data_IF_399089035545
#
_entry.id   IF_399089035545
#
_cell.length_a   1.000
_cell.length_b   1.000
_cell.length_c   1.000
_cell.angle_alpha   90.00
_cell.angle_beta   90.00
_cell.angle_gamma   90.00
#
_symmetry.space_group_name_H-M   'P 1'
#
loop_
_entity.id
_entity.type
_entity.pdbx_description
1 polymer ?
#
# COMPACT_ATOMS: atom_id res chain seq x y z
N UNK A 1 49.44 -22.07 -25.06
CA UNK A 1 49.38 -22.73 -23.40
C UNK A 1 48.11 -22.39 -23.01
N UNK A 2 47.13 -23.80 -22.69
CA UNK A 2 46.17 -24.17 -22.60
C UNK A 2 45.94 -24.57 -24.02
N UNK A 3 45.74 -25.58 -24.80
CA UNK A 3 44.88 -27.26 -24.43
C UNK A 3 44.16 -27.99 -23.58
N UNK A 4 43.29 -29.22 -24.49
CA UNK A 4 42.25 -29.78 -24.30
C UNK A 4 41.13 -29.07 -25.19
N UNK A 5 40.37 -30.00 -25.91
CA UNK A 5 40.15 -31.06 -26.42
C UNK A 5 38.37 -31.73 -25.81
N UNK A 6 38.04 -32.22 -26.98
CA UNK A 6 36.32 -32.81 -26.70
C UNK A 6 36.39 -33.56 -27.57
N UNK A 7 36.86 -34.71 -27.53
CA UNK A 7 36.68 -35.81 -27.70
C UNK A 7 34.77 -36.35 -28.48
N UNK A 8 34.87 -36.98 -29.60
CA UNK A 8 34.09 -37.80 -29.93
C UNK A 8 33.54 -39.23 -29.11
N UNK A 9 32.10 -39.36 -28.94
CA UNK A 9 31.81 -40.47 -28.03
C UNK A 9 30.95 -41.54 -29.01
N UNK A 10 30.98 -42.48 -29.31
CA UNK A 10 30.48 -43.75 -29.54
C UNK A 10 29.43 -43.86 -28.44
N UNK A 11 28.05 -44.36 -29.25
CA UNK A 11 27.50 -45.64 -28.46
C UNK A 11 26.53 -46.74 -29.30
N UNK A 12 27.41 -48.03 -28.72
CA UNK A 12 27.03 -49.30 -29.27
C UNK A 12 25.98 -49.87 -27.93
N UNK A 13 24.97 -50.47 -28.46
CA UNK A 13 24.19 -51.25 -28.06
C UNK A 13 24.05 -53.00 -28.36
N UNK A 14 24.67 -53.36 -27.61
CA UNK A 14 24.70 -55.24 -27.52
C UNK A 14 23.06 -55.76 -27.19
N UNK A 15 23.12 -56.88 -28.16
CA UNK A 15 21.81 -58.01 -28.08
C UNK A 15 21.72 -58.56 -26.60
N UNK A 16 20.15 -58.80 -26.64
CA UNK A 16 20.09 -60.02 -25.51
C UNK A 16 18.42 -60.59 -26.68
N UNK A 17 18.40 -61.71 -27.17
CA UNK A 17 17.43 -62.53 -27.21
C UNK A 17 17.27 -63.32 -26.43
N UNK A 18 16.23 -64.04 -26.93
CA UNK A 18 15.81 -65.42 -27.21
C UNK A 18 14.29 -65.68 -28.30
N UNK A 19 14.48 -66.10 -29.43
CA UNK A 19 13.83 -67.27 -29.89
C UNK A 19 12.79 -67.82 -29.48
N UNK A 20 11.90 -68.21 -30.64
CA UNK A 20 11.55 -69.24 -31.01
C UNK A 20 11.08 -69.68 -32.95
N UNK A 21 11.22 -70.23 -33.59
CA UNK A 21 11.32 -70.61 -34.76
C UNK A 21 9.92 -70.71 -35.50
N UNK A 22 10.25 -70.22 -37.31
CA UNK A 22 9.53 -71.35 -37.92
C UNK A 22 9.94 -70.87 -39.15
N UNK A 23 10.80 -71.80 -39.85
CA UNK A 23 10.71 -72.19 -41.47
C UNK A 23 11.14 -70.97 -42.49
N UNK A 24 11.89 -71.44 -43.31
CA UNK A 24 12.14 -70.60 -44.68
C UNK A 24 11.56 -71.22 -46.04
N UNK A 25 11.36 -70.80 -47.24
CA UNK A 25 12.29 -70.39 -48.30
C UNK A 25 12.43 -69.19 -48.73
N UNK A 26 13.21 -68.67 -49.20
CA UNK A 26 14.34 -67.88 -50.59
C UNK A 26 13.39 -67.17 -51.17
N UNK A 27 13.35 -66.00 -50.97
CA UNK A 27 13.34 -65.06 -52.16
C UNK A 27 14.28 -64.02 -51.81
N UNK A 28 15.19 -63.10 -52.43
CA UNK A 28 16.12 -62.42 -52.77
C UNK A 28 15.23 -61.41 -52.96
N UNK A 29 14.85 -60.33 -52.14
CA UNK A 29 14.54 -58.62 -52.45
C UNK A 29 15.20 -57.90 -52.08
N UNK A 30 16.04 -57.06 -53.04
CA UNK A 30 16.97 -56.01 -52.76
C UNK A 30 16.37 -55.39 -51.85
N UNK A 31 16.82 -54.67 -50.61
CA UNK A 31 16.71 -53.40 -49.87
C UNK A 31 17.39 -52.36 -50.41
N UNK A 32 16.59 -52.02 -51.15
CA UNK A 32 17.12 -50.49 -51.88
C UNK A 32 16.62 -49.46 -50.58
N UNK A 33 17.90 -49.04 -49.85
CA UNK A 33 17.98 -47.98 -49.07
C UNK A 33 17.76 -46.79 -50.34
N UNK A 34 16.94 -46.13 -50.31
CA UNK A 34 16.80 -44.64 -50.59
C UNK A 34 17.70 -43.88 -49.71
N UNK A 35 18.18 -43.64 -49.85
CA UNK A 35 18.84 -42.56 -49.20
C UNK A 35 18.33 -40.95 -49.62
N UNK A 36 17.26 -40.76 -48.31
CA UNK A 36 16.34 -39.53 -48.77
C UNK A 36 17.96 -38.08 -48.99
N UNK A 37 17.39 -37.54 -50.18
CA UNK A 37 18.97 -36.33 -50.72
C UNK A 37 18.40 -35.78 -49.52
N UNK A 38 19.43 -35.00 -48.41
CA UNK A 38 19.31 -33.82 -47.82
C UNK A 38 19.90 -32.93 -48.66
N UNK A 39 18.69 -32.50 -48.94
CA UNK A 39 18.35 -30.75 -49.62
C UNK A 39 18.95 -30.03 -49.02
N UNK A 40 20.66 -29.16 -48.81
CA UNK A 40 20.66 -28.26 -48.35
C UNK A 40 19.23 -27.13 -48.55
N UNK A 41 19.28 -26.74 -47.21
CA UNK A 41 17.89 -25.86 -47.91
C UNK A 41 18.69 -24.38 -48.50
N UNK A 42 19.27 -23.99 -48.49
CA UNK A 42 20.06 -23.05 -49.27
C UNK A 42 21.16 -23.54 -50.33
N UNK A 43 20.49 -22.96 -51.47
CA UNK A 43 21.29 -22.91 -52.76
C UNK A 43 22.61 -22.17 -52.66
N UNK A 44 23.68 -23.03 -53.36
CA UNK A 44 24.86 -21.98 -53.10
C UNK A 44 24.97 -21.52 -54.90
N UNK A 45 25.37 -20.51 -55.25
CA UNK A 45 25.68 -19.93 -56.28
C UNK A 45 26.49 -20.96 -57.49
N UNK A 46 28.07 -21.69 -56.68
CA UNK A 46 29.13 -22.07 -56.97
C UNK A 46 28.99 -23.14 -56.25
N UNK A 47 29.50 -24.06 -56.87
CA UNK A 47 30.35 -25.41 -56.25
C UNK A 47 31.67 -25.39 -56.21
N UNK A 48 32.55 -25.43 -55.44
CA UNK A 48 33.81 -25.37 -55.00
C UNK A 48 34.41 -26.82 -54.97
N UNK A 49 35.53 -27.57 -56.23
CA UNK A 49 35.78 -28.37 -55.85
C UNK A 49 37.31 -28.62 -55.58
N UNK A 50 37.63 -29.61 -55.27
CA UNK A 50 39.09 -29.97 -54.76
C UNK A 50 39.76 -29.71 -56.28
N UNK A 51 40.73 -28.74 -56.00
CA UNK A 51 41.93 -28.02 -57.53
C UNK A 51 41.38 -26.97 -58.04
N UNK A 52 40.21 -26.58 -57.96
CA UNK A 52 40.28 -25.60 -58.19
C UNK A 52 40.77 -24.07 -57.62
N UNK A 53 41.36 -23.04 -58.60
CA UNK A 53 42.17 -21.99 -58.34
C UNK A 53 41.16 -21.25 -57.61
N UNK A 54 42.41 -20.58 -56.20
CA UNK A 54 41.46 -19.98 -55.22
C UNK A 54 41.01 -18.68 -55.85
N UNK A 55 39.28 -18.49 -55.97
CA UNK A 55 38.70 -17.40 -56.45
C UNK A 55 38.03 -16.95 -55.36
N UNK A 56 38.66 -15.94 -54.54
CA UNK A 56 37.72 -15.30 -53.75
C UNK A 56 36.55 -14.88 -54.03
N UNK A 57 36.04 -14.35 -55.51
CA UNK A 57 34.98 -14.28 -55.43
C UNK A 57 33.58 -15.18 -55.82
N UNK A 58 34.07 -16.83 -55.87
CA UNK A 58 33.28 -17.29 -55.68
C UNK A 58 33.00 -18.28 -54.20
N UNK A 59 33.78 -17.61 -53.20
CA UNK A 59 33.93 -17.38 -51.64
C UNK A 59 32.99 -16.83 -51.04
N UNK A 60 32.72 -15.23 -52.00
CA UNK A 60 32.15 -14.40 -51.26
C UNK A 60 30.83 -14.64 -51.41
N UNK A 61 30.96 -14.81 -52.96
CA UNK A 61 29.02 -14.96 -53.30
C UNK A 61 29.04 -16.52 -52.83
N UNK A 62 29.14 -17.31 -52.43
CA UNK A 62 28.45 -18.45 -51.45
C UNK A 62 28.10 -18.10 -50.13
N UNK A 63 29.36 -17.09 -49.92
CA UNK A 63 28.84 -16.83 -48.23
C UNK A 63 27.81 -15.60 -48.25
N UNK A 64 28.02 -15.19 -49.12
CA UNK A 64 26.48 -13.91 -49.33
C UNK A 64 25.53 -14.72 -49.43
N UNK A 65 25.25 -15.44 -50.55
CA UNK A 65 24.07 -16.56 -50.84
C UNK A 65 23.63 -17.15 -49.33
N UNK A 66 24.45 -17.97 -48.54
CA UNK A 66 24.47 -18.01 -47.46
C UNK A 66 23.58 -17.54 -46.42
N UNK A 67 24.49 -16.54 -46.19
CA UNK A 67 23.81 -15.51 -44.93
C UNK A 67 22.54 -15.06 -45.45
N UNK A 68 22.39 -14.72 -46.77
CA UNK A 68 20.97 -14.25 -47.27
C UNK A 68 19.89 -15.09 -46.95
N UNK A 69 20.41 -16.83 -47.22
CA UNK A 69 19.25 -17.77 -46.82
C UNK A 69 18.98 -18.33 -45.06
N UNK A 70 20.38 -18.03 -44.53
CA UNK A 70 20.26 -17.63 -43.54
C UNK A 70 18.81 -16.83 -42.87
N UNK A 71 19.79 -15.70 -42.94
CA UNK A 71 18.31 -14.89 -42.65
C UNK A 71 16.86 -14.99 -42.99
N UNK A 72 16.76 -15.48 -44.67
CA UNK A 72 15.33 -15.93 -45.00
C UNK A 72 14.71 -17.35 -43.99
N UNK A 73 15.62 -18.08 -43.64
CA UNK A 73 15.13 -18.94 -42.87
C UNK A 73 15.04 -18.80 -41.31
N UNK A 74 16.15 -17.62 -40.89
CA UNK A 74 15.45 -17.34 -39.62
C UNK A 74 13.84 -16.95 -39.31
N UNK A 75 13.59 -17.02 -38.12
CA UNK A 75 12.25 -16.77 -37.84
C UNK A 75 11.88 -15.59 -37.77
N UNK A 76 11.89 -14.63 -38.84
CA UNK A 76 10.75 -13.66 -39.09
C UNK A 76 9.59 -13.87 -39.59
N UNK A 77 9.20 -13.78 -37.51
CA UNK A 77 7.85 -13.78 -37.54
C UNK A 77 6.80 -12.62 -38.83
N UNK A 78 5.40 -12.97 -39.09
CA UNK A 78 5.08 -11.68 -40.50
C UNK A 78 4.85 -11.11 -39.67
N UNK A 79 4.58 -9.87 -40.41
CA UNK A 79 4.83 -8.52 -40.55
C UNK A 79 4.00 -7.96 -39.50
N UNK A 80 4.90 -7.32 -38.56
CA UNK A 80 4.44 -6.45 -37.28
C UNK A 80 4.11 -7.35 -35.78
N UNK A 81 4.59 -9.00 -35.98
CA UNK A 81 5.12 -9.55 -35.39
C UNK A 81 6.14 -8.88 -34.07
N UNK A 82 5.75 -10.32 -32.42
CA UNK A 82 7.02 -9.53 -31.62
C UNK A 82 7.72 -11.02 -31.49
N UNK A 83 8.86 -11.27 -31.75
CA UNK A 83 9.80 -12.44 -31.35
C UNK A 83 10.28 -12.48 -30.10
N UNK A 84 9.71 -14.03 -30.21
CA UNK A 84 10.71 -14.10 -28.24
C UNK A 84 11.45 -15.37 -28.20
N UNK A 85 11.86 -15.82 -27.54
CA UNK A 85 13.21 -17.00 -27.46
C UNK A 85 12.03 -18.53 -27.06
N UNK A 86 11.87 -19.25 -27.92
CA UNK A 86 10.91 -20.65 -28.00
C UNK A 86 11.46 -21.47 -27.29
N UNK A 87 13.04 -21.24 -26.39
CA UNK A 87 13.99 -22.51 -25.70
C UNK A 87 14.70 -22.90 -26.90
N UNK A 88 15.87 -23.71 -26.32
CA UNK A 88 16.47 -24.28 -26.83
C UNK A 88 17.11 -24.17 -28.39
N UNK A 89 17.31 -22.52 -27.99
CA UNK A 89 18.47 -21.82 -29.09
C UNK A 89 17.54 -21.11 -30.17
N UNK A 90 16.06 -21.78 -30.08
CA UNK A 90 15.53 -21.09 -31.44
C UNK A 90 14.54 -20.10 -30.65
N UNK A 91 13.87 -19.35 -31.98
CA UNK A 91 12.95 -18.20 -32.19
C UNK A 91 11.87 -18.93 -32.38
N UNK A 92 10.82 -17.50 -31.63
CA UNK A 92 9.73 -17.86 -32.86
C UNK A 92 8.69 -16.63 -32.34
N UNK A 93 7.66 -16.17 -33.15
CA UNK A 93 6.77 -15.16 -33.28
C UNK A 93 5.63 -15.31 -32.56
N UNK A 94 5.00 -14.07 -31.96
CA UNK A 94 3.83 -13.81 -31.51
C UNK A 94 2.88 -13.44 -33.06
N UNK A 95 2.04 -13.70 -33.23
CA UNK A 95 1.26 -12.45 -34.15
C UNK A 95 1.11 -11.46 -33.65
N UNK A 96 0.41 -10.61 -34.89
CA UNK A 96 0.83 -9.02 -34.87
C UNK A 96 -0.56 -9.01 -33.76
N UNK A 97 -0.20 -7.67 -32.63
CA UNK A 97 -1.37 -7.43 -31.61
C UNK A 97 -2.36 -7.06 -32.29
N UNK A 98 -3.24 -6.91 -31.58
CA UNK A 98 -4.77 -6.38 -32.07
C UNK A 98 -4.57 -4.67 -30.94
N UNK A 99 -5.70 -3.77 -31.41
CA UNK A 99 -5.68 -2.66 -30.92
C UNK A 99 -5.99 -2.64 -29.19
N UNK A 100 -5.02 -2.14 -28.35
CA UNK A 100 -4.61 -2.24 -27.23
C UNK A 100 -4.59 -3.58 -26.29
N UNK A 101 -4.02 -4.67 -27.39
CA UNK A 101 -3.63 -6.03 -26.96
C UNK A 101 -1.86 -5.73 -26.45
N UNK A 102 -1.75 -6.32 -25.22
CA UNK A 102 -0.22 -7.08 -24.82
C UNK A 102 0.13 -8.21 -25.07
N UNK A 103 1.71 -8.66 -24.86
CA UNK A 103 1.63 -9.81 -24.74
C UNK A 103 1.77 -10.62 -23.18
N UNK A 104 0.82 -11.51 -22.72
CA UNK A 104 0.67 -11.63 -21.58
C UNK A 104 1.38 -13.20 -21.24
N UNK A 105 2.30 -13.51 -20.33
CA UNK A 105 2.51 -14.46 -20.19
C UNK A 105 1.76 -15.85 -19.47
N UNK A 106 1.80 -17.18 -19.80
CA UNK A 106 1.93 -18.25 -18.71
C UNK A 106 2.89 -18.94 -18.68
N UNK A 107 3.22 -19.07 -17.66
CA UNK A 107 4.34 -20.54 -17.05
C UNK A 107 4.38 -21.63 -18.10
N UNK A 108 5.36 -21.90 -18.39
CA UNK A 108 5.13 -23.25 -19.87
C UNK A 108 5.28 -23.45 -21.26
N UNK A 109 4.71 -22.52 -21.53
CA UNK A 109 3.98 -22.08 -23.03
C UNK A 109 4.50 -20.43 -23.09
N UNK A 110 4.32 -20.37 -24.37
CA UNK A 110 4.28 -19.38 -25.03
C UNK A 110 3.61 -17.72 -25.08
N UNK A 111 4.37 -16.88 -25.15
CA UNK A 111 3.14 -15.36 -24.43
C UNK A 111 2.36 -15.24 -25.64
N UNK A 112 1.16 -15.21 -25.11
CA UNK A 112 0.15 -15.09 -25.92
C UNK A 112 -0.98 -13.61 -25.64
N UNK A 113 -0.98 -13.06 -27.00
CA UNK A 113 -1.82 -11.72 -26.91
C UNK A 113 -3.34 -11.51 -26.37
N UNK A 114 -3.43 -10.84 -25.75
CA UNK A 114 -4.23 -10.70 -24.63
C UNK A 114 -4.47 -8.84 -24.28
N UNK A 115 -5.58 -8.55 -23.78
CA UNK A 115 -6.32 -7.32 -23.34
C UNK A 115 -5.79 -7.71 -21.83
N UNK A 116 -5.59 -6.21 -21.14
CA UNK A 116 -5.74 -6.22 -19.88
C UNK A 116 -7.04 -6.28 -18.86
N UNK A 117 -7.80 -6.88 -18.54
CA UNK A 117 -8.48 -7.06 -17.70
C UNK A 117 -8.93 -5.71 -16.26
N UNK A 118 -9.72 -5.39 -16.22
CA UNK A 118 -9.83 -4.38 -15.12
C UNK A 118 -9.87 -4.97 -13.80
N UNK A 119 -9.53 -4.97 -12.51
CA UNK A 119 -10.15 -5.32 -11.12
C UNK A 119 -10.90 -4.41 -10.83
N UNK A 120 -11.26 -4.19 -9.70
CA UNK A 120 -12.20 -3.57 -8.62
C UNK A 120 -11.46 -2.15 -8.59
N UNK A 121 -12.31 -0.85 -8.65
CA UNK A 121 -12.12 0.54 -8.70
C UNK A 121 -11.09 1.02 -9.70
N UNK A 122 -10.78 0.32 -10.87
CA UNK A 122 -9.70 0.86 -11.98
C UNK A 122 -11.06 0.20 -13.47
N UNK A 123 -10.82 1.16 -14.55
CA UNK A 123 -11.20 1.50 -15.65
C UNK A 123 -9.82 1.00 -16.73
N UNK A 124 -9.78 0.02 -17.54
CA UNK A 124 -8.68 -0.53 -18.72
C UNK A 124 -9.74 0.03 -19.72
N UNK A 125 -9.12 1.18 -20.85
CA UNK A 125 -9.82 1.43 -21.67
C UNK A 125 -8.77 1.29 -22.76
N UNK A 126 -8.67 0.30 -23.59
CA UNK A 126 -8.12 -0.67 -25.16
C UNK A 126 -8.40 0.40 -26.34
N UNK A 127 -7.64 0.54 -26.81
CA UNK A 127 -7.71 1.51 -27.78
C UNK A 127 -6.34 1.53 -29.16
N UNK A 128 -6.39 2.20 -30.21
CA UNK A 128 -5.51 2.05 -31.10
C UNK A 128 -4.16 2.65 -30.62
N UNK A 129 -2.96 1.75 -30.71
CA UNK A 129 -1.81 2.47 -29.90
C UNK A 129 -2.06 2.79 -28.57
N UNK A 130 -2.70 2.33 -27.40
CA UNK A 130 -2.85 2.65 -26.32
C UNK A 130 -3.72 1.97 -25.67
N UNK A 131 -3.47 2.11 -24.43
CA UNK A 131 -4.06 1.20 -23.30
C UNK A 131 -4.05 2.25 -22.01
N UNK A 132 -5.14 2.81 -21.77
CA UNK A 132 -5.70 4.07 -20.57
C UNK A 132 -5.87 3.54 -19.64
N UNK A 133 -5.38 3.47 -18.78
CA UNK A 133 -5.33 3.00 -16.93
C UNK A 133 -6.06 4.16 -16.48
N UNK A 134 -7.17 4.39 -15.51
CA UNK A 134 -7.78 5.07 -14.72
C UNK A 134 -8.48 4.71 -13.49
N UNK A 135 -8.57 5.24 -12.23
CA UNK A 135 -9.12 4.71 -11.40
C UNK A 135 -11.07 5.42 -11.71
N UNK A 136 -11.60 3.98 -11.59
CA UNK A 136 -13.23 4.17 -11.74
C UNK A 136 -13.84 5.11 -10.52
N UNK A 137 -13.04 5.43 -9.30
CA UNK A 137 -13.52 6.76 -8.43
C UNK A 137 -12.63 8.09 -8.62
N UNK A 138 -13.55 9.31 -8.36
CA UNK A 138 -13.29 10.15 -8.81
C UNK A 138 -12.15 10.63 -7.72
N UNK A 139 -10.65 10.59 -8.02
CA UNK A 139 -9.53 10.36 -7.44
C UNK A 139 -8.81 11.57 -7.98
N UNK A 140 -8.78 12.92 -8.41
CA UNK A 140 -7.91 14.07 -8.65
C UNK A 140 -6.74 14.20 -7.84
N UNK A 141 -6.06 13.75 -7.96
CA UNK A 141 -4.66 14.19 -7.84
C UNK A 141 -4.36 14.41 -6.00
N UNK A 142 -4.93 13.94 -5.18
CA UNK A 142 -5.35 13.98 -3.98
C UNK A 142 -6.20 12.48 -3.42
N UNK A 143 -6.23 11.90 -3.81
CA UNK A 143 -6.69 10.38 -4.14
C UNK A 143 -5.99 8.94 -3.54
N UNK A 144 -5.31 9.44 -2.79
CA UNK A 144 -5.41 8.05 -1.27
C UNK A 144 -6.24 9.24 -0.42
N UNK A 145 -7.69 8.61 -0.63
CA UNK A 145 -8.53 9.45 0.74
C UNK A 145 -8.29 8.55 1.78
N UNK A 146 -7.00 9.06 2.45
CA UNK A 146 -5.92 8.31 3.69
C UNK A 146 -7.75 8.22 4.62
N UNK A 147 -8.57 9.29 4.54
CA UNK A 147 -9.90 9.40 5.72
C UNK A 147 -11.19 7.91 5.31
N UNK A 148 -10.90 7.55 3.88
CA UNK A 148 -11.59 6.19 3.56
C UNK A 148 -10.78 4.70 3.45
N UNK A 149 -9.32 4.67 4.15
CA UNK A 149 -8.64 3.83 4.37
C UNK A 149 -10.12 2.92 5.53
N UNK A 150 -10.02 1.37 5.58
CA UNK A 150 -10.71 1.04 6.68
C UNK A 150 -10.55 1.18 8.26
N UNK A 151 -9.35 2.12 8.53
CA UNK A 151 -9.09 2.31 9.98
C UNK A 151 -9.72 4.02 10.21
N UNK A 152 -10.77 4.48 9.29
CA UNK A 152 -12.13 5.38 9.64
C UNK A 152 -13.27 5.29 9.88
N UNK A 153 -13.18 5.32 10.95
CA UNK A 153 -14.52 5.74 11.43
C UNK A 153 -15.33 6.76 11.62
N UNK A 154 -16.29 7.39 10.41
CA UNK A 154 -16.74 8.73 10.30
C UNK A 154 -17.34 9.00 11.69
N UNK A 155 -16.55 10.08 13.01
CA UNK A 155 -18.29 9.98 13.63
C UNK A 155 -19.24 10.78 13.28
N UNK A 156 -20.64 10.50 13.76
CA UNK A 156 -22.07 11.62 13.70
C UNK A 156 -22.17 12.09 14.65
N UNK A 157 -21.97 13.43 15.02
CA UNK A 157 -22.83 14.36 15.76
C UNK A 157 -23.60 13.63 16.46
N UNK A 158 -24.49 13.21 16.76
CA UNK A 158 -25.67 12.48 17.34
C UNK A 158 -25.21 11.37 18.60
N UNK A 159 -23.73 11.00 17.82
CA UNK A 159 -23.10 9.91 19.14
C UNK A 159 -22.32 10.51 20.06
N UNK A 160 -22.39 11.91 20.19
CA UNK A 160 -21.85 12.94 21.14
C UNK A 160 -22.34 13.94 22.17
N UNK A 161 -22.39 13.91 23.33
CA UNK A 161 -23.23 14.84 24.01
C UNK A 161 -22.06 16.27 23.93
N UNK A 162 -22.72 17.12 24.14
CA UNK A 162 -21.79 18.30 24.30
C UNK A 162 -21.82 19.01 25.78
N UNK A 163 -20.32 18.98 26.28
CA UNK A 163 -20.20 19.24 27.59
C UNK A 163 -18.94 20.75 27.68
N UNK A 164 -19.39 21.68 28.73
CA UNK A 164 -18.54 22.82 28.80
C UNK A 164 -18.01 22.62 30.04
N UNK A 165 -16.70 23.54 30.64
CA UNK A 165 -17.18 24.46 31.87
C UNK A 165 -18.22 25.00 31.87
N UNK A 166 -18.18 24.97 33.33
CA UNK A 166 -19.03 25.66 34.30
C UNK A 166 -19.57 27.38 33.54
N UNK A 167 -18.27 28.08 33.15
CA UNK A 167 -18.50 29.18 32.43
C UNK A 167 -18.34 28.70 30.85
N UNK A 168 -19.23 28.80 30.13
CA UNK A 168 -19.36 28.39 28.70
C UNK A 168 -18.51 28.87 27.94
N UNK A 169 -17.66 28.10 27.21
CA UNK A 169 -16.93 29.51 26.07
C UNK A 169 -18.01 29.83 25.19
N UNK A 170 -17.41 31.18 24.43
CA UNK A 170 -18.21 31.80 23.31
C UNK A 170 -18.02 31.21 22.43
N UNK A 171 -19.54 30.53 21.51
CA UNK A 171 -19.40 30.33 20.35
C UNK A 171 -19.30 28.95 20.71
N UNK A 172 -19.51 28.27 22.31
CA UNK A 172 -18.90 26.54 21.53
C UNK A 172 -20.01 25.78 20.81
N UNK A 173 -19.66 25.38 20.16
CA UNK A 173 -20.23 24.10 19.19
C UNK A 173 -19.97 23.22 19.34
N UNK A 174 -20.88 22.00 19.17
CA UNK A 174 -20.53 20.73 18.03
C UNK A 174 -21.29 20.68 16.91
N UNK A 175 -20.74 20.58 15.59
CA UNK A 175 -21.34 20.48 14.17
C UNK A 175 -20.69 19.37 13.44
N UNK A 176 -21.33 18.85 12.95
CA UNK A 176 -21.08 17.88 11.63
C UNK A 176 -20.56 18.49 10.69
N UNK A 177 -19.44 17.53 10.15
CA UNK A 177 -18.88 18.04 8.99
C UNK A 177 -18.94 17.33 7.66
N UNK A 178 -18.80 17.95 6.48
CA UNK A 178 -18.45 16.53 5.82
C UNK A 178 -17.75 15.36 5.88
N UNK A 179 -16.69 15.15 6.89
CA UNK A 179 -15.48 14.36 7.14
C UNK A 179 -15.49 13.67 8.21
N UNK A 180 -16.54 14.29 9.58
CA UNK A 180 -16.37 13.85 10.88
C UNK A 180 -17.67 15.03 11.75
N UNK A 181 -16.78 15.09 12.74
CA UNK A 181 -17.66 16.59 13.23
C UNK A 181 -16.62 17.63 14.07
N UNK A 182 -17.08 18.85 14.76
CA UNK A 182 -16.17 19.97 14.58
C UNK A 182 -16.38 20.12 16.38
N UNK A 183 -15.51 20.34 16.88
CA UNK A 183 -15.52 21.47 18.48
C UNK A 183 -15.40 22.36 18.32
N UNK A 184 -15.68 23.64 18.36
CA UNK A 184 -15.55 24.99 18.13
C UNK A 184 -15.69 25.92 19.11
N UNK A 185 -15.16 27.01 19.24
CA UNK A 185 -15.66 27.87 20.35
C UNK A 185 -15.27 29.58 18.74
N UNK A 186 -15.98 30.35 19.30
CA UNK A 186 -15.53 32.05 18.63
C UNK A 186 -14.80 32.58 19.65
N UNK A 187 -14.34 32.26 20.24
CA UNK A 187 -13.42 32.88 21.49
C UNK A 187 -12.77 31.71 22.21
N UNK A 188 -11.53 31.14 21.97
CA UNK A 188 -10.72 30.84 23.40
C UNK A 188 -10.14 31.18 24.92
N UNK A 189 -11.13 31.67 25.39
CA UNK A 189 -11.16 32.36 26.84
C UNK A 189 -10.55 32.03 28.00
N UNK A 190 -10.25 32.48 28.75
CA UNK A 190 -9.40 31.94 29.66
C UNK A 190 -9.87 30.69 30.81
N UNK A 191 -9.34 30.08 31.21
CA UNK A 191 -10.01 28.75 32.13
C UNK A 191 -11.34 28.55 31.74
N UNK A 192 -11.51 28.12 30.39
CA UNK A 192 -12.28 27.79 29.60
C UNK A 192 -12.12 25.72 28.89
N UNK A 193 -13.22 25.27 28.49
CA UNK A 193 -13.03 24.09 27.89
C UNK A 193 -14.75 23.67 27.30
N UNK A 194 -13.85 22.64 26.42
CA UNK A 194 -15.50 22.33 25.74
C UNK A 194 -14.75 20.58 25.50
N UNK A 195 -16.10 19.83 25.38
CA UNK A 195 -15.71 18.00 25.31
C UNK A 195 -17.18 17.79 24.73
N UNK A 196 -16.58 16.36 23.93
CA UNK A 196 -18.09 15.75 23.03
C UNK A 196 -17.66 14.32 23.59
N UNK A 197 -18.39 14.52 24.90
CA UNK A 197 -18.30 12.79 25.09
C UNK A 197 -19.27 12.05 24.96
N UNK A 198 -19.35 10.51 24.76
CA UNK A 198 -19.57 9.37 24.46
C UNK A 198 -19.68 9.06 26.18
N UNK A 199 -20.73 8.00 26.52
CA UNK A 199 -20.82 6.89 27.45
C UNK A 199 -19.68 5.98 27.44
N UNK A 200 -19.10 5.36 28.29
CA UNK A 200 -18.17 4.56 28.44
C UNK A 200 -18.79 3.12 28.23
N UNK A 201 -18.20 2.01 26.88
CA UNK A 201 -18.80 0.77 27.77
C UNK A 201 -18.14 -0.12 29.46
N UNK A 202 -19.14 -0.89 29.09
CA UNK A 202 -18.27 -1.64 30.88
C UNK A 202 -17.63 -2.30 30.11
N UNK A 203 -16.57 -2.64 31.27
CA UNK A 203 -14.87 -3.60 31.21
C UNK A 203 -13.86 -2.89 30.69
N UNK A 204 -12.87 -3.72 30.07
CA UNK A 204 -11.75 -2.99 29.23
C UNK A 204 -12.46 -2.33 27.77
N UNK A 205 -11.99 -1.58 27.57
CA UNK A 205 -12.34 -0.90 26.21
C UNK A 205 -11.26 -0.25 25.62
N UNK A 206 -10.59 0.28 24.28
CA UNK A 206 -10.30 1.15 23.46
C UNK A 206 -11.03 2.45 22.78
N UNK A 207 -10.12 3.80 22.91
CA UNK A 207 -11.24 4.28 22.27
C UNK A 207 -9.75 4.86 21.53
N UNK A 208 -10.02 5.02 19.88
CA UNK A 208 -9.46 5.45 18.98
C UNK A 208 -9.55 6.55 18.01
N UNK A 209 -9.29 8.19 17.68
CA UNK A 209 -9.53 9.23 17.20
C UNK A 209 -8.34 9.79 16.59
N UNK A 210 -9.15 9.99 15.40
CA UNK A 210 -7.92 10.98 14.32
C UNK A 210 -8.27 12.70 14.17
N UNK A 211 -7.57 13.15 15.24
CA UNK A 211 -7.73 14.70 15.17
C UNK A 211 -7.04 15.62 15.02
N UNK A 212 -7.58 16.61 14.18
CA UNK A 212 -6.63 18.21 13.76
C UNK A 212 -7.46 19.56 14.51
N UNK A 213 -6.42 19.95 15.22
CA UNK A 213 -6.94 21.28 15.71
C UNK A 213 -6.38 22.56 15.23
N UNK A 214 -6.71 23.18 15.11
CA UNK A 214 -6.93 24.55 14.70
C UNK A 214 -7.14 25.43 15.51
N UNK A 215 -5.82 26.42 15.72
CA UNK A 215 -6.00 27.37 16.93
C UNK A 215 -4.63 28.09 17.46
N UNK A 216 -3.91 28.43 18.21
CA UNK A 216 -3.03 29.19 18.61
C UNK A 216 -2.46 27.64 20.12
N UNK A 217 -2.17 26.66 19.19
CA UNK A 217 -1.35 26.25 20.52
C UNK A 217 -0.56 26.43 21.15
N UNK A 218 -0.32 26.51 22.54
CA UNK A 218 0.51 26.78 23.16
C UNK A 218 0.49 25.79 24.83
N UNK A 219 1.69 25.40 25.59
CA UNK A 219 1.47 25.18 26.67
C UNK A 219 0.03 25.50 27.97
N UNK A 220 -1.04 26.01 27.49
CA UNK A 220 -2.04 26.08 28.12
C UNK A 220 -3.50 25.86 26.98
N UNK A 221 -2.82 25.56 25.81
CA UNK A 221 -4.36 25.44 24.89
C UNK A 221 -4.39 23.98 24.33
N UNK A 222 -4.69 23.07 24.81
CA UNK A 222 -4.78 21.72 24.92
C UNK A 222 -5.87 20.72 24.03
N UNK A 223 -5.80 20.40 22.83
CA UNK A 223 -6.84 19.29 22.30
C UNK A 223 -6.37 18.38 22.56
N UNK A 224 -7.26 17.44 23.28
CA UNK A 224 -7.26 16.33 23.78
C UNK A 224 -7.96 15.26 23.87
N UNK A 225 -7.88 13.89 23.80
CA UNK A 225 -8.69 12.83 24.34
C UNK A 225 -9.17 12.84 25.84
N UNK A 226 -10.22 13.06 26.07
CA UNK A 226 -10.20 13.13 27.92
C UNK A 226 -11.41 12.05 28.41
N UNK A 227 -11.10 11.76 29.47
CA UNK A 227 -12.28 10.33 30.10
C UNK A 227 -12.36 11.28 31.69
N UNK A 228 -13.77 11.07 31.98
CA UNK A 228 -14.48 11.76 32.86
C UNK A 228 -14.68 10.85 34.09
N UNK A 229 -15.01 10.98 35.46
CA UNK A 229 -16.09 10.45 36.14
C UNK A 229 -16.88 11.76 36.83
N UNK A 230 -18.20 11.35 35.80
CA UNK A 230 -18.67 12.27 36.08
C UNK A 230 -19.62 12.20 37.42
N UNK A 231 -19.48 11.48 38.67
CA UNK A 231 -19.76 11.25 39.68
C UNK A 231 -18.85 12.12 40.87
N UNK A 232 -17.63 12.44 40.32
CA UNK A 232 -16.95 13.04 41.59
C UNK A 232 -16.36 14.61 40.54
N UNK A 233 -17.14 15.18 39.19
CA UNK A 233 -16.84 16.15 38.59
C UNK A 233 -15.27 16.06 38.84
N UNK A 234 -14.67 14.66 38.22
CA UNK A 234 -12.93 14.75 37.67
C UNK A 234 -12.75 14.46 36.38
N UNK A 235 -12.07 14.72 35.47
CA UNK A 235 -11.43 13.97 34.12
C UNK A 235 -10.00 14.41 34.32
N UNK A 236 -9.81 13.19 33.24
CA UNK A 236 -8.17 13.18 32.90
C UNK A 236 -8.40 13.25 31.60
N UNK A 237 -6.95 14.05 30.74
CA UNK A 237 -7.04 14.66 29.39
C UNK A 237 -5.46 14.38 28.83
N UNK A 238 -5.38 13.36 28.16
CA UNK A 238 -4.17 13.08 27.85
C UNK A 238 -4.26 13.75 25.98
N UNK A 239 -3.06 14.85 25.99
CA UNK A 239 -3.53 16.37 25.43
C UNK A 239 -1.83 16.55 24.39
N UNK A 240 -2.27 17.03 23.47
CA UNK A 240 -1.21 17.72 22.69
C UNK A 240 -1.17 19.44 22.73
N UNK A 241 -0.41 20.02 23.60
CA UNK A 241 0.40 21.31 23.64
C UNK A 241 1.41 21.69 23.32
N UNK A 242 1.85 22.72 22.82
CA UNK A 242 3.10 23.12 22.53
C UNK A 242 3.72 24.13 23.39
N UNK A 243 5.07 23.90 23.34
CA UNK A 243 6.36 24.72 23.74
C UNK A 243 6.46 26.04 23.24
N UNK A 244 6.48 26.11 22.09
CA UNK A 244 7.03 27.03 21.03
C UNK A 244 5.92 26.84 19.80
N UNK A 245 6.17 27.50 18.97
CA UNK A 245 5.67 27.53 17.76
C UNK A 245 6.33 26.14 16.87
N UNK A 246 7.20 25.70 17.11
CA UNK A 246 7.70 24.14 16.01
C UNK A 246 8.21 23.41 17.39
N UNK A 247 7.32 23.31 18.06
CA UNK A 247 8.12 22.08 19.70
C UNK A 247 6.95 21.83 19.98
N UNK A 248 6.73 20.43 20.31
CA UNK A 248 5.26 20.08 21.15
C UNK A 248 5.54 19.49 22.04
N UNK A 249 4.24 18.67 23.47
CA UNK A 249 4.82 18.47 24.17
C UNK A 249 3.31 17.49 24.58
N UNK A 250 3.39 16.43 25.25
CA UNK A 250 2.26 15.79 25.57
C UNK A 250 1.90 15.96 27.37
N UNK A 251 0.85 15.92 27.48
CA UNK A 251 0.42 16.40 28.59
C UNK A 251 -0.49 15.23 29.05
N UNK A 252 -0.24 14.78 30.26
CA UNK A 252 -1.11 14.50 31.53
C UNK A 252 -1.98 15.09 32.27
N UNK A 253 -3.39 15.90 32.04
CA UNK A 253 -3.42 17.16 32.68
C UNK A 253 -4.84 16.49 33.60
N UNK A 254 -5.26 16.65 34.73
CA UNK A 254 -6.05 16.42 35.48
C UNK A 254 -6.60 17.75 35.68
N UNK A 255 -8.24 17.64 35.66
CA UNK A 255 -9.28 18.56 36.17
C UNK A 255 -10.26 18.54 37.21
N UNK A 256 -11.02 19.10 37.64
CA UNK A 256 -12.00 19.41 38.48
C UNK A 256 -12.86 20.23 38.02
N UNK A 257 -14.06 20.73 39.39
CA UNK A 257 -15.45 21.08 39.32
C UNK A 257 -16.07 21.36 38.08
N UNK A 258 -17.00 22.17 38.27
CA UNK A 258 -18.30 21.52 37.20
C UNK A 258 -18.73 20.54 36.56
N UNK A 259 -18.47 19.83 35.51
CA UNK A 259 -18.46 18.89 35.02
C UNK A 259 -17.35 18.08 34.97
N UNK A 260 -16.02 18.59 35.94
CA UNK A 260 -14.77 18.30 35.78
C UNK A 260 -14.16 18.76 34.71
N UNK A 261 -14.43 19.90 34.26
CA UNK A 261 -13.58 20.78 33.54
C UNK A 261 -13.12 22.34 33.86
N UNK A 262 -13.40 22.65 35.18
CA UNK A 262 -13.23 23.83 35.49
C UNK A 262 -12.48 24.17 35.89
N UNK A 263 -11.36 23.80 36.94
CA UNK A 263 -9.91 24.20 36.87
C UNK A 263 -8.45 22.85 37.07
N UNK A 264 -7.40 23.15 36.69
CA UNK A 264 -6.77 22.40 36.28
C UNK A 264 -6.20 21.96 38.15
N UNK A 265 -6.21 20.91 38.31
CA UNK A 265 -5.49 20.01 39.14
C UNK A 265 -4.58 19.48 39.45
N UNK A 266 -3.58 19.46 38.37
CA UNK A 266 -2.32 18.84 37.71
C UNK A 266 -1.92 18.79 36.09
N UNK A 267 -0.68 19.55 35.94
CA UNK A 267 -0.78 18.86 34.60
C UNK A 267 1.24 18.23 34.77
N UNK A 268 1.16 16.83 34.27
CA UNK A 268 2.30 16.04 33.74
C UNK A 268 2.50 16.02 32.33
N UNK A 269 3.76 16.89 32.09
CA UNK A 269 4.07 17.23 30.59
C UNK A 269 5.38 16.38 30.42
N UNK A 270 5.13 16.06 29.30
CA UNK A 270 6.25 14.59 29.04
C UNK A 270 6.79 15.26 27.56
N UNK A 271 8.06 15.31 27.00
CA UNK A 271 8.82 15.17 25.46
C UNK A 271 8.15 14.71 24.09
N UNK A 272 8.05 14.92 23.57
CA UNK A 272 7.62 14.96 22.25
C UNK A 272 8.81 13.70 21.26
N UNK A 273 8.09 12.33 21.36
CA UNK A 273 8.86 11.12 21.12
C UNK A 273 8.47 10.98 19.76
N UNK A 274 8.73 12.36 18.45
CA UNK A 274 8.82 12.21 17.37
C UNK A 274 7.58 12.40 16.36
N UNK A 275 6.96 13.30 16.84
CA UNK A 275 5.70 13.82 15.94
C UNK A 275 6.18 14.78 15.07
N UNK A 276 5.31 15.15 14.13
CA UNK A 276 5.61 16.10 12.92
C UNK A 276 4.77 17.32 13.23
N UNK A 277 4.93 18.73 12.89
CA UNK A 277 4.18 19.70 13.21
C UNK A 277 2.95 19.74 12.87
N UNK A 278 2.01 20.29 13.84
CA UNK A 278 1.03 20.37 14.50
C UNK A 278 -0.17 20.65 13.26
N UNK A 279 -0.02 21.24 12.09
CA UNK A 279 -0.99 20.96 10.61
C UNK A 279 -1.24 19.38 10.08
N UNK A 280 -0.66 18.47 10.68
CA UNK A 280 -1.20 17.12 10.37
C UNK A 280 -2.41 16.39 11.23
N UNK A 281 -2.79 15.52 10.64
CA UNK A 281 -3.96 15.08 11.64
C UNK A 281 -2.78 13.92 12.53
N UNK A 282 -3.61 13.77 14.03
CA UNK A 282 -3.25 12.93 14.70
C UNK A 282 -4.08 11.73 15.31
N UNK A 283 -3.45 10.38 15.13
CA UNK A 283 -3.92 8.98 15.44
C UNK A 283 -3.50 9.12 16.84
N UNK A 284 -4.59 9.34 18.07
CA UNK A 284 -4.63 9.42 19.46
C UNK A 284 -5.38 7.96 19.97
N UNK A 285 -4.68 6.91 20.73
CA UNK A 285 -5.57 5.95 21.17
C UNK A 285 -5.50 5.77 22.73
N UNK A 286 -6.63 5.67 23.15
CA UNK A 286 -6.89 5.53 24.79
C UNK A 286 -7.10 4.27 25.26
N UNK A 287 -6.74 3.36 25.93
CA UNK A 287 -6.79 1.71 26.41
C UNK A 287 -7.01 2.10 27.71
N UNK A 288 -8.11 1.25 27.85
CA UNK A 288 -8.39 0.99 29.28
C UNK A 288 -8.38 -0.62 29.76
N UNK A 289 -7.42 -1.09 30.45
CA UNK A 289 -6.86 -2.68 30.38
C UNK A 289 -7.41 -3.03 32.01
N UNK A 290 -8.78 -2.41 32.46
CA UNK A 290 -8.97 -2.73 33.82
C UNK A 290 -8.29 -1.96 35.13
N UNK A 291 -7.26 -1.71 34.93
CA UNK A 291 -6.51 -1.11 36.06
C UNK A 291 -5.36 0.19 35.70
N UNK A 292 -5.03 0.16 34.10
CA UNK A 292 -4.39 1.50 33.57
C UNK A 292 -4.79 2.00 32.51
N UNK A 293 -4.63 3.30 32.50
CA UNK A 293 -5.42 4.30 31.30
C UNK A 293 -3.81 3.91 29.85
N UNK A 294 -3.56 3.55 29.04
CA UNK A 294 -2.61 3.71 28.00
C UNK A 294 -3.01 4.27 26.95
N UNK A 295 -2.23 5.47 26.48
CA UNK A 295 -2.38 6.60 25.75
C UNK A 295 -1.12 6.18 24.41
N UNK A 296 -1.83 5.92 23.60
CA UNK A 296 -0.36 5.86 22.73
C UNK A 296 -0.79 6.36 20.88
N UNK A 297 -0.04 6.68 20.26
CA UNK A 297 -0.59 7.52 18.90
C UNK A 297 -0.09 7.06 18.07
N UNK A 298 -0.56 7.18 16.50
CA UNK A 298 0.37 6.58 15.77
C UNK A 298 0.25 8.01 14.62
N UNK A 299 0.83 7.52 13.20
CA UNK A 299 1.49 8.40 12.05
C UNK A 299 -0.36 7.86 11.20
N UNK A 300 0.00 6.71 10.75
CA UNK A 300 -0.46 5.79 9.68
C UNK A 300 -2.29 5.04 10.60
N UNK A 301 -2.58 5.12 11.35
CA UNK A 301 -3.31 4.95 12.32
C UNK A 301 -3.67 3.22 12.17
N UNK A 302 -2.20 2.51 11.55
CA UNK A 302 -2.34 0.94 12.26
C UNK A 302 -1.22 0.95 13.23
N UNK A 303 0.23 1.35 13.04
CA UNK A 303 1.28 0.94 13.97
C UNK A 303 1.19 2.25 15.39
N UNK A 304 0.74 1.75 16.65
CA UNK A 304 0.79 2.76 17.68
C UNK A 304 2.13 2.27 18.58
N UNK A 305 2.41 3.76 18.87
CA UNK A 305 3.43 3.44 19.61
C UNK A 305 3.11 4.03 21.22
N UNK A 306 3.13 3.25 22.46
CA UNK A 306 2.67 3.52 23.67
C UNK A 306 3.43 4.88 23.97
N UNK A 307 2.96 6.02 24.33
CA UNK A 307 3.40 7.23 24.68
C UNK A 307 3.51 7.68 26.42
N UNK A 308 2.23 7.25 26.64
CA UNK A 308 2.45 7.06 28.13
C UNK A 308 0.97 6.15 28.94
N UNK A 309 1.26 6.28 30.50
CA UNK A 309 0.82 4.79 30.73
C UNK A 309 0.29 5.65 32.56
N UNK A 310 -0.80 5.33 32.96
CA UNK A 310 -1.29 6.02 34.53
C UNK A 310 -2.80 4.97 34.86
N UNK A 311 -1.95 4.97 36.37
CA UNK A 311 -2.99 3.98 37.30
C UNK A 311 -4.28 4.60 36.81
N UNK A 312 -5.56 4.11 36.10
CA UNK A 312 -6.98 4.26 36.13
C UNK A 312 -7.15 5.25 37.12
N UNK A 313 -7.14 5.03 38.55
CA UNK A 313 -7.57 5.54 39.94
C UNK A 313 -6.72 6.43 40.16
N UNK A 314 -5.36 7.06 39.49
CA UNK A 314 -4.67 8.42 40.09
C UNK A 314 -5.26 9.41 40.62
N UNK A 315 -6.12 9.62 39.41
CA UNK A 315 -7.51 10.85 39.24
C UNK A 315 -8.86 10.80 39.36
N UNK A 316 -9.06 9.33 38.60
CA UNK A 316 -11.02 9.17 38.54
C UNK A 316 -11.20 8.06 39.60
N UNK A 317 -12.56 8.27 40.24
CA UNK A 317 -13.05 7.16 41.04
C UNK A 317 -13.47 6.42 40.16
N UNK A 318 -14.10 6.97 39.08
CA UNK A 318 -15.09 6.00 38.38
C UNK A 318 -14.90 6.29 36.57
N UNK A 319 -14.59 5.44 36.03
CA UNK A 319 -14.94 5.79 34.21
C UNK A 319 -15.87 6.15 33.41
N UNK A 320 -16.35 6.91 33.22
CA UNK A 320 -18.17 7.58 32.92
C UNK A 320 -17.71 7.50 31.50
N UNK A 321 -17.75 8.36 31.10
CA UNK A 321 -17.64 9.34 29.62
C UNK A 321 -16.10 9.20 29.48
N UNK A 322 -15.86 9.22 27.87
CA UNK A 322 -14.88 9.59 27.26
C UNK A 322 -15.19 10.31 25.99
N UNK A 323 -14.62 11.47 25.36
CA UNK A 323 -14.25 12.21 24.30
C UNK A 323 -13.50 12.47 24.09
N UNK A 324 -13.20 13.98 22.23
CA UNK A 324 -12.73 15.31 22.09
C UNK A 324 -12.99 15.85 23.14
N UNK A 325 -12.01 16.58 23.86
CA UNK A 325 -11.84 17.75 24.73
C UNK A 325 -11.22 18.64 23.78
N UNK A 326 -11.12 20.31 24.14
CA UNK A 326 -10.30 20.88 23.98
C UNK A 326 -10.34 21.95 25.54
N UNK A 327 -9.10 22.11 26.03
CA UNK A 327 -8.77 22.94 26.97
C UNK A 327 -7.82 24.30 27.11
N UNK A 328 -8.36 25.32 27.54
CA UNK A 328 -7.98 26.63 27.63
C UNK A 328 -7.49 27.18 28.67
N UNK A 329 -6.77 27.43 29.19
CA UNK A 329 -6.31 27.57 30.34
C UNK A 329 -5.60 28.98 30.42
N UNK A 330 -5.00 29.17 30.41
CA UNK A 330 -4.14 30.69 29.77
C UNK A 330 -4.12 30.98 28.73
N UNK A 331 -4.96 30.64 27.08
CA UNK A 331 -4.22 30.88 26.09
C UNK A 331 -3.89 32.37 25.69
N UNK A 332 -2.63 32.02 24.97
CA UNK A 332 -1.93 33.76 24.73
C UNK A 332 -2.89 34.41 23.72
N UNK A 333 -4.02 34.37 23.09
CA UNK A 333 -4.74 34.76 22.34
C UNK A 333 -6.35 34.75 22.41
N UNK A 334 -6.78 35.00 23.73
CA UNK A 334 -8.26 34.41 24.17
C UNK A 334 -9.21 34.90 23.45
N UNK A 335 -8.83 36.01 22.59
CA UNK A 335 -10.27 36.40 21.30
C UNK A 335 -10.21 35.46 20.20
N UNK A 336 -9.18 34.39 20.24
CA UNK A 336 -9.16 33.64 18.67
C UNK A 336 -10.14 32.50 18.58
N UNK A 337 -10.98 32.28 17.37
CA UNK A 337 -11.50 31.09 17.35
C UNK A 337 -10.53 30.14 17.48
N UNK A 338 -11.03 29.00 17.84
CA UNK A 338 -10.70 27.14 17.72
C UNK A 338 -11.34 26.56 17.27
N UNK A 339 -10.83 25.71 16.45
CA UNK A 339 -11.46 24.45 16.09
C UNK A 339 -10.55 23.03 16.29
N UNK A 340 -11.16 22.00 16.56
CA UNK A 340 -11.03 20.58 17.10
C UNK A 340 -11.88 19.73 15.83
N UNK A 341 -11.24 19.57 14.82
CA UNK A 341 -11.71 18.46 13.97
C UNK A 341 -11.74 16.74 14.21
N UNK A 342 -12.44 16.18 14.54
CA UNK A 342 -12.59 15.03 14.91
C UNK A 342 -13.26 14.21 13.44
N UNK A 343 -11.76 13.20 12.28
CA UNK A 343 -12.61 12.89 11.22
C UNK A 343 -12.11 11.02 11.97
N UNK A 344 -12.15 10.83 12.31
CA UNK A 344 -12.60 9.59 12.90
C UNK A 344 -12.18 9.34 14.78
N UNK A 345 -13.76 8.46 14.96
CA UNK A 345 -14.09 7.83 16.20
C UNK A 345 -13.97 6.83 16.04
N UNK A 346 -13.94 5.94 17.09
CA UNK A 346 -13.96 4.31 17.36
C UNK A 346 -13.39 4.15 18.93
N UNK A 347 -14.74 4.08 20.00
CA UNK A 347 -14.53 2.93 20.72
C UNK A 347 -15.51 2.06 21.14
N UNK A 348 -14.55 1.02 21.29
CA UNK A 348 -14.97 -0.75 21.16
C UNK A 348 -14.91 -0.80 22.89
N UNK A 349 -15.52 -2.20 23.17
CA UNK A 349 -15.38 -2.63 24.19
C UNK A 349 -13.74 -3.83 23.88
N UNK A 350 -13.39 -4.65 24.44
CA UNK A 350 -12.24 -5.52 24.81
C UNK A 350 -12.42 -6.99 24.98
#
# INVERSE_FOLDING_TARGET
>A
MLVYDATFAIFAVRSAMPRVSFVTPILAAAIIATAGNAFAQCMLPNQLQNGDLADAAKVAANFSALANCADDQAPTGGANSVLYNAGSGSLAGATPLADGQVLIGSTGNPPQAGALSAGSGIAITNGPATVTVSATGSGTGAAVDWLNKAAVVKPTGSAFTMRTSTTVPTGAALSATTRGILLSVTSSADSRAIMAETPLPTGNWQATMLGVYTGPLSIYVQPAITVRDSTSNRAVSFSQGANSANTYRFDYVKTSGGVGLDSNAGDLSFQDVGFSSPSEPIWSRLTYNGSTLVWSFSRDGENFTNAYSVSATDWLSQLSTIGPAVLFYQPSHPTWNSGYHILSWNLASL
#
